data_IF_216542153171
#
_entry.id   IF_216542153171
#
_cell.length_a   1.000
_cell.length_b   1.000
_cell.length_c   1.000
_cell.angle_alpha   90.00
_cell.angle_beta   90.00
_cell.angle_gamma   90.00
#
_symmetry.space_group_name_H-M   'P 1'
#
loop_
_entity.id
_entity.type
_entity.pdbx_description
1 polymer ?
#
# COMPACT_ATOMS: atom_id res chain seq x y z
N UNK A 1 -15.38 3.09 -2.11
CA UNK A 1 -14.62 2.75 -3.39
C UNK A 1 -14.24 3.64 -4.49
N UNK A 2 -15.64 4.92 -4.80
CA UNK A 2 -15.59 6.04 -5.05
C UNK A 2 -14.30 6.81 -4.19
N UNK A 3 -14.76 7.36 -2.97
CA UNK A 3 -13.49 8.27 -2.01
C UNK A 3 -11.60 7.91 -2.62
N UNK A 4 -11.81 7.00 -2.27
CA UNK A 4 -10.16 6.41 -2.79
C UNK A 4 -10.07 6.81 -3.96
N UNK A 5 -10.69 6.74 -5.35
CA UNK A 5 -9.90 7.15 -6.58
C UNK A 5 -10.25 8.34 -6.59
N UNK A 6 -10.95 8.96 -5.99
CA UNK A 6 -10.95 10.35 -6.00
C UNK A 6 -10.11 11.21 -5.48
N UNK A 7 -9.13 10.69 -4.68
CA UNK A 7 -8.09 10.84 -3.88
C UNK A 7 -6.90 10.54 -4.69
N UNK A 8 -6.63 9.33 -4.71
CA UNK A 8 -5.88 9.41 -6.15
C UNK A 8 -5.86 10.50 -7.27
N UNK A 9 -6.93 10.75 -7.73
CA UNK A 9 -6.77 11.50 -8.89
C UNK A 9 -6.52 12.69 -8.49
N UNK A 10 -6.87 13.47 -6.93
CA UNK A 10 -6.15 14.80 -6.52
C UNK A 10 -4.79 14.57 -6.69
N UNK A 11 -4.34 13.61 -6.09
CA UNK A 11 -2.99 12.82 -6.05
C UNK A 11 -1.47 13.42 -7.08
N UNK A 12 -2.53 12.64 -7.90
CA UNK A 12 -2.20 12.60 -9.66
C UNK A 12 -1.89 14.78 -9.95
N UNK A 13 -2.70 14.87 -10.12
CA UNK A 13 -3.45 16.71 -10.40
C UNK A 13 -2.07 17.54 -9.33
N UNK A 14 -1.92 16.77 -8.13
CA UNK A 14 -1.08 17.79 -7.49
C UNK A 14 0.46 17.70 -7.96
N UNK A 15 0.40 16.26 -8.20
CA UNK A 15 1.96 16.06 -8.94
C UNK A 15 2.18 16.60 -10.38
N UNK A 16 0.98 16.92 -11.50
CA UNK A 16 1.41 17.52 -12.35
C UNK A 16 1.81 19.29 -12.34
N UNK A 17 0.73 19.41 -11.61
CA UNK A 17 0.83 21.02 -11.10
C UNK A 17 2.13 21.36 -10.51
N UNK A 18 2.80 20.22 -9.84
CA UNK A 18 4.12 20.82 -9.64
C UNK A 18 5.09 20.26 -10.11
N UNK A 19 4.50 19.40 -11.36
CA UNK A 19 5.89 19.01 -12.36
C UNK A 19 5.99 20.20 -13.47
N UNK A 20 4.94 20.24 -14.25
CA UNK A 20 4.56 21.66 -15.09
C UNK A 20 5.55 22.87 -15.18
N UNK A 21 5.91 23.48 -14.24
CA UNK A 21 6.72 24.52 -14.50
C UNK A 21 8.09 24.09 -14.11
N UNK A 22 8.13 22.97 -14.08
CA UNK A 22 9.57 22.38 -13.90
C UNK A 22 10.08 21.96 -15.17
N UNK A 23 9.14 21.03 -15.65
CA UNK A 23 9.84 20.52 -17.39
C UNK A 23 9.64 21.64 -17.98
N UNK A 24 8.55 22.81 -18.06
CA UNK A 24 8.55 23.89 -18.99
C UNK A 24 9.90 25.06 -18.98
N UNK A 25 10.59 24.83 -17.81
CA UNK A 25 11.95 25.62 -17.83
C UNK A 25 12.96 24.90 -17.74
N UNK A 26 12.98 23.27 -17.58
CA UNK A 26 13.89 22.66 -17.73
C UNK A 26 13.89 22.68 -19.73
N UNK A 27 13.08 22.35 -20.32
CA UNK A 27 12.77 22.26 -21.76
C UNK A 27 13.12 23.53 -22.58
N UNK A 28 12.94 24.87 -22.26
CA UNK A 28 13.32 26.28 -22.40
C UNK A 28 14.58 26.07 -22.22
N UNK A 29 15.35 26.12 -21.42
CA UNK A 29 16.95 26.08 -20.69
C UNK A 29 17.52 25.33 -21.60
N UNK A 30 16.79 23.80 -22.03
CA UNK A 30 17.84 22.44 -22.16
C UNK A 30 17.55 23.02 -24.13
N UNK A 31 16.40 23.57 -24.80
CA UNK A 31 16.35 23.73 -26.17
C UNK A 31 17.28 25.30 -26.25
N UNK A 32 17.56 26.32 -25.71
CA UNK A 32 18.44 27.23 -25.91
C UNK A 32 20.32 26.81 -25.52
N UNK A 33 20.37 25.74 -24.93
CA UNK A 33 21.27 25.40 -24.50
C UNK A 33 21.84 24.27 -25.99
N UNK A 34 20.77 23.23 -26.07
CA UNK A 34 21.45 22.82 -27.38
C UNK A 34 21.14 23.65 -28.76
N UNK A 35 20.79 24.90 -28.70
CA UNK A 35 20.98 25.71 -29.76
C UNK A 35 22.73 26.06 -29.73
N UNK A 36 23.15 26.57 -28.43
CA UNK A 36 24.42 27.08 -27.96
C UNK A 36 25.27 25.93 -28.37
N UNK A 37 25.09 24.69 -27.98
CA UNK A 37 26.09 23.23 -28.40
C UNK A 37 26.09 22.91 -30.07
N UNK A 38 24.97 23.20 -30.75
CA UNK A 38 25.07 23.22 -31.67
C UNK A 38 25.60 24.35 -32.75
N UNK A 39 25.41 25.43 -32.53
CA UNK A 39 26.19 26.28 -32.94
C UNK A 39 28.15 26.45 -32.43
N UNK A 40 28.15 26.14 -31.94
CA UNK A 40 29.93 26.74 -30.99
C UNK A 40 30.81 24.86 -31.53
N UNK A 41 30.08 24.22 -31.96
CA UNK A 41 30.75 22.96 -32.07
C UNK A 41 31.75 22.16 -31.16
N UNK A 42 31.16 22.87 -29.57
CA UNK A 42 32.19 22.54 -28.44
C UNK A 42 31.10 21.43 -27.70
N UNK A 43 31.30 19.86 -28.33
CA UNK A 43 30.78 19.05 -27.57
C UNK A 43 31.33 18.67 -26.11
N UNK A 44 32.21 19.52 -25.68
CA UNK A 44 31.79 19.17 -24.35
C UNK A 44 30.91 18.88 -23.69
N UNK A 45 30.44 17.56 -23.24
CA UNK A 45 29.39 16.93 -22.31
C UNK A 45 28.75 18.00 -20.63
N UNK A 46 30.00 18.03 -20.36
CA UNK A 46 30.00 18.62 -18.98
C UNK A 46 29.68 20.21 -19.03
N UNK A 47 29.80 20.93 -19.48
CA UNK A 47 29.64 22.47 -20.00
C UNK A 47 28.48 22.65 -20.34
N UNK A 48 28.13 21.97 -21.37
CA UNK A 48 26.32 22.12 -21.64
C UNK A 48 25.29 21.85 -20.72
N UNK A 49 26.09 20.69 -19.63
CA UNK A 49 25.05 20.39 -18.28
C UNK A 49 24.58 21.38 -17.20
N UNK A 50 26.13 22.03 -17.29
CA UNK A 50 25.93 23.21 -15.65
C UNK A 50 24.63 24.12 -16.28
N UNK A 51 24.32 24.32 -17.24
CA UNK A 51 23.58 25.58 -17.04
C UNK A 51 21.85 25.20 -17.00
N UNK A 52 21.99 24.18 -17.84
CA UNK A 52 20.30 23.30 -17.42
C UNK A 52 20.13 23.18 -15.65
N UNK A 53 21.18 22.96 -14.65
CA UNK A 53 20.99 21.88 -14.11
C UNK A 53 20.90 23.48 -13.14
N UNK A 54 21.89 24.68 -13.34
CA UNK A 54 21.84 26.14 -12.45
C UNK A 54 20.13 26.59 -12.85
N UNK A 55 19.73 26.47 -13.85
CA UNK A 55 18.10 27.07 -14.08
C UNK A 55 17.21 26.48 -13.28
N UNK A 56 16.96 24.64 -13.63
CA UNK A 56 16.29 24.03 -12.69
C UNK A 56 16.41 24.15 -11.08
N UNK A 57 17.31 24.56 -10.62
CA UNK A 57 17.91 24.85 -9.12
C UNK A 57 17.52 26.18 -8.75
N UNK A 58 17.85 27.08 -9.59
CA UNK A 58 17.31 28.53 -9.36
C UNK A 58 15.61 28.43 -8.61
N UNK A 59 14.75 27.76 -9.89
CA UNK A 59 13.40 27.17 -10.02
C UNK A 59 12.90 26.89 -8.68
N UNK A 60 13.43 25.54 -8.20
CA UNK A 60 13.14 25.06 -6.99
C UNK A 60 13.72 26.13 -5.77
N UNK A 61 14.35 26.87 -5.92
CA UNK A 61 14.47 27.89 -4.84
C UNK A 61 13.22 28.79 -4.77
N UNK A 62 13.32 29.44 -6.30
CA UNK A 62 11.75 30.29 -6.29
C UNK A 62 10.73 29.80 -5.55
N UNK A 63 10.30 28.44 -6.53
CA UNK A 63 8.84 27.80 -6.28
C UNK A 63 9.05 26.43 -4.77
N UNK A 64 10.48 26.66 -4.17
CA UNK A 64 10.08 25.48 -3.22
C UNK A 64 9.51 25.55 -2.08
N UNK A 65 9.38 27.21 -1.54
CA UNK A 65 7.73 27.08 -0.69
C UNK A 65 6.39 26.72 -1.13
N UNK A 66 6.49 27.11 -2.29
CA UNK A 66 5.19 26.84 -2.93
C UNK A 66 4.79 25.51 -3.76
N UNK A 67 5.76 24.68 -3.91
CA UNK A 67 5.90 22.98 -3.54
C UNK A 67 5.84 22.25 -2.53
N UNK A 68 6.77 22.72 -1.19
CA UNK A 68 6.05 22.32 -0.14
C UNK A 68 4.63 22.55 0.31
N UNK A 69 4.06 23.63 -0.11
CA UNK A 69 2.70 24.12 0.70
C UNK A 69 1.68 23.33 0.27
N UNK A 70 2.10 23.04 -1.28
CA UNK A 70 0.95 21.53 -1.83
C UNK A 70 1.08 20.54 -1.36
N UNK A 71 2.38 19.94 -1.25
CA UNK A 71 2.73 18.55 -0.94
C UNK A 71 2.31 18.65 1.14
N UNK A 72 2.54 19.70 1.63
CA UNK A 72 2.08 19.66 3.18
C UNK A 72 0.50 19.65 3.09
N UNK A 73 -0.31 20.29 2.28
CA UNK A 73 -1.14 20.17 2.19
C UNK A 73 -2.68 19.23 1.48
N UNK A 74 -1.91 18.63 0.42
CA UNK A 74 -2.40 17.12 0.23
C UNK A 74 -2.05 15.79 1.21
N UNK A 75 -0.84 15.95 2.13
CA UNK A 75 -0.38 15.39 2.83
C UNK A 75 -1.00 15.42 4.16
N UNK A 76 -1.62 16.72 4.72
CA UNK A 76 -2.36 16.33 6.02
C UNK A 76 -4.10 16.10 5.77
N UNK A 77 -4.90 16.18 4.32
CA UNK A 77 -5.90 15.60 4.31
C UNK A 77 -6.19 14.26 3.56
N UNK A 78 -4.56 13.43 3.41
CA UNK A 78 -4.69 12.45 3.14
C UNK A 78 -4.33 11.01 4.30
N UNK A 79 -3.54 12.62 5.82
CA UNK A 79 -3.33 11.66 7.11
C UNK A 79 -4.58 11.81 7.64
N UNK A 80 -5.28 12.88 7.38
CA UNK A 80 -6.60 13.05 8.26
C UNK A 80 -7.70 11.90 7.83
N UNK A 81 -7.81 11.45 6.43
CA UNK A 81 -8.83 10.58 6.13
C UNK A 81 -8.09 9.35 6.39
N UNK A 82 -6.74 9.12 6.90
CA UNK A 82 -5.89 8.14 7.10
C UNK A 82 -6.08 7.35 8.59
N UNK A 83 -6.40 8.94 9.10
CA UNK A 83 -6.27 8.27 10.75
C UNK A 83 -7.62 8.66 11.47
N UNK A 84 -8.69 9.67 11.05
CA UNK A 84 -9.84 10.12 11.39
C UNK A 84 -10.74 8.93 10.99
N UNK A 85 -10.85 8.24 9.61
CA UNK A 85 -11.95 7.76 9.56
C UNK A 85 -11.50 6.29 9.66
N UNK A 86 -10.44 5.86 9.51
CA UNK A 86 -9.83 4.35 9.94
C UNK A 86 -10.20 3.80 11.46
N UNK A 87 -9.87 4.23 12.48
CA UNK A 87 -10.21 3.85 13.53
C UNK A 87 -11.31 4.10 13.94
N UNK A 88 -12.35 4.73 13.59
CA UNK A 88 -13.52 4.71 14.31
C UNK A 88 -14.47 3.99 13.47
N UNK A 89 -14.01 2.75 12.88
CA UNK A 89 -14.60 1.51 12.33
C UNK A 89 -13.87 0.17 12.90
N UNK A 90 -14.46 0.26 14.15
CA UNK A 90 -13.91 -0.38 15.30
C UNK A 90 -13.87 -2.17 14.71
N UNK A 91 -14.27 -2.20 13.38
CA UNK A 91 -13.99 -3.71 12.52
C UNK A 91 -13.17 -3.93 12.52
N UNK A 92 -11.58 -3.74 13.08
CA UNK A 92 -10.59 -4.02 12.84
C UNK A 92 -9.88 -4.86 14.18
N UNK A 93 -10.38 -4.78 14.70
CA UNK A 93 -10.53 -5.69 15.88
C UNK A 93 -11.52 -7.13 15.31
N UNK A 94 -10.31 -7.89 14.60
CA UNK A 94 -11.27 -9.52 14.53
C UNK A 94 -12.04 -9.90 15.69
N UNK A 95 -13.57 -10.17 14.95
CA UNK A 95 -13.94 -10.81 16.34
C UNK A 95 -14.03 -11.76 16.97
N UNK A 96 -13.87 -11.86 18.42
CA UNK A 96 -12.77 -12.42 19.44
C UNK A 96 -13.22 -13.91 19.05
N UNK A 97 -14.25 -15.08 17.90
CA UNK A 97 -14.51 -15.49 17.78
C UNK A 97 -13.72 -16.39 16.26
N UNK A 98 -12.94 -15.40 15.40
CA UNK A 98 -11.77 -15.65 14.65
C UNK A 98 -10.55 -16.06 15.58
N UNK A 99 -10.47 -15.18 16.53
CA UNK A 99 -8.67 -15.41 17.37
C UNK A 99 -9.03 -17.16 18.18
N UNK A 100 -10.46 -17.48 18.43
CA UNK A 100 -10.86 -18.79 19.39
C UNK A 100 -11.77 -19.70 18.93
N UNK A 101 -11.79 -20.37 17.57
CA UNK A 101 -12.17 -21.39 17.33
C UNK A 101 -11.04 -22.54 15.87
N UNK A 102 -10.10 -21.85 16.63
CA UNK A 102 -8.93 -23.61 15.98
C UNK A 102 -9.29 -24.47 16.51
N UNK A 103 -10.27 -25.24 17.19
CA UNK A 103 -10.24 -26.49 17.53
C UNK A 103 -9.14 -27.39 17.45
N UNK A 104 -8.44 -27.40 17.87
CA UNK A 104 -7.01 -27.83 18.02
C UNK A 104 -7.74 -29.75 17.72
N UNK A 105 -8.74 -29.68 17.23
CA UNK A 105 -9.10 -31.04 16.58
C UNK A 105 -7.70 -32.27 16.57
N UNK A 106 -7.33 -32.43 17.84
CA UNK A 106 -6.26 -33.61 17.80
C UNK A 106 -6.35 -35.08 16.71
N UNK A 107 -5.82 -34.31 15.74
CA UNK A 107 -5.97 -34.71 14.50
C UNK A 107 -4.43 -36.26 15.06
N UNK A 108 -5.61 -37.32 14.80
CA UNK A 108 -4.63 -38.70 15.27
C UNK A 108 -4.14 -39.35 13.93
N UNK A 109 -2.74 -38.38 14.17
CA UNK A 109 -1.62 -38.64 13.10
C UNK A 109 -1.21 -40.25 13.16
N UNK A 110 -2.10 -41.10 13.00
CA UNK A 110 -1.75 -42.42 12.78
C UNK A 110 -0.74 -42.09 11.40
N UNK A 111 0.26 -42.81 11.71
CA UNK A 111 1.29 -42.79 10.63
C UNK A 111 1.34 -43.81 9.88
N UNK A 112 1.45 -43.86 8.45
CA UNK A 112 1.10 -45.29 7.61
C UNK A 112 1.94 -45.83 7.88
N UNK A 113 1.67 -47.34 8.13
CA UNK A 113 2.83 -48.51 8.44
C UNK A 113 3.79 -48.91 7.14
N UNK A 114 5.15 -48.77 7.65
CA UNK A 114 5.89 -48.90 6.22
C UNK A 114 5.82 -49.72 5.03
N UNK A 115 4.92 -50.86 5.57
CA UNK A 115 4.63 -51.68 4.55
C UNK A 115 3.43 -50.39 3.32
N UNK A 116 2.71 -49.94 3.68
CA UNK A 116 1.61 -49.41 2.84
C UNK A 116 2.39 -48.05 2.40
N UNK A 117 3.25 -47.78 2.55
CA UNK A 117 4.14 -46.96 1.87
C UNK A 117 5.03 -47.48 0.79
N UNK A 118 5.52 -48.92 1.50
CA UNK A 118 6.30 -49.76 0.07
C UNK A 118 5.61 -50.04 -0.91
N UNK A 119 4.25 -50.08 -0.88
CA UNK A 119 3.43 -50.81 -1.62
C UNK A 119 2.21 -49.64 -2.60
N UNK A 120 2.99 -48.43 -2.51
CA UNK A 120 2.50 -47.40 -3.39
C UNK A 120 4.11 -46.43 -3.37
N UNK A 121 4.96 -46.58 -3.81
CA UNK A 121 6.75 -45.91 -3.63
C UNK A 121 6.16 -44.29 -4.52
N UNK A 122 5.30 -43.88 -5.13
CA UNK A 122 5.14 -42.56 -5.45
C UNK A 122 4.27 -41.81 -4.60
N UNK A 123 3.54 -42.35 -3.75
CA UNK A 123 2.11 -40.98 -2.95
C UNK A 123 2.58 -40.62 -1.59
N UNK A 124 2.79 -39.30 -1.99
CA UNK A 124 2.84 -38.91 -0.78
C UNK A 124 1.68 -38.94 0.69
N UNK A 125 2.08 -39.51 1.71
CA UNK A 125 1.03 -39.85 2.75
C UNK A 125 0.08 -39.10 3.03
N UNK A 126 0.45 -37.36 3.06
CA UNK A 126 -0.57 -36.40 3.10
C UNK A 126 -1.05 -35.28 2.20
N UNK A 127 -0.63 -35.46 0.87
CA UNK A 127 -1.33 -34.61 0.10
C UNK A 127 -2.82 -34.77 -0.03
N UNK A 128 -3.46 -35.94 -0.39
CA UNK A 128 -4.83 -35.91 -0.67
C UNK A 128 -5.79 -35.25 1.09
N UNK A 129 -5.51 -34.67 2.01
CA UNK A 129 -6.05 -34.24 2.95
C UNK A 129 -6.53 -32.68 2.46
N UNK A 130 -5.92 -32.37 1.37
CA UNK A 130 -6.36 -30.85 1.56
C UNK A 130 -8.09 -30.75 0.75
N UNK A 131 -8.65 -31.52 0.21
CA UNK A 131 -9.79 -31.41 -0.13
C UNK A 131 -11.56 -31.61 0.87
N UNK A 132 -10.97 -32.16 1.95
CA UNK A 132 -12.30 -32.81 3.13
C UNK A 132 -12.41 -31.52 4.18
N UNK A 133 -11.85 -30.58 4.44
CA UNK A 133 -11.83 -29.80 5.23
C UNK A 133 -12.92 -28.35 4.85
N UNK A 134 -13.78 -28.58 3.49
CA UNK A 134 -13.96 -27.29 2.87
C UNK A 134 -15.64 -27.52 3.46
N UNK A 135 -15.78 -28.33 3.38
CA UNK A 135 -17.33 -29.10 3.83
C UNK A 135 -18.37 -29.07 4.97
N UNK A 136 -17.70 -28.18 5.97
CA UNK A 136 -18.84 -28.19 7.38
C UNK A 136 -18.31 -26.26 8.03
N UNK A 137 -19.16 -25.59 7.30
CA UNK A 137 -19.19 -24.33 7.79
C UNK A 137 -19.60 -23.77 9.20
N UNK A 138 -19.88 -23.56 10.22
CA UNK A 138 -20.47 -23.66 11.57
C UNK A 138 -21.21 -22.24 10.68
N UNK A 139 -22.46 -22.76 11.61
CA UNK A 139 -23.62 -21.94 10.92
C UNK A 139 -23.39 -20.74 12.17
N UNK A 140 -23.52 -19.54 11.97
CA UNK A 140 -23.58 -18.50 13.18
C UNK A 140 -24.77 -18.21 14.25
N UNK A 141 -24.64 -18.22 15.19
CA UNK A 141 -25.41 -18.01 16.16
C UNK A 141 -26.16 -17.34 16.23
N UNK A 142 -27.55 -17.11 15.90
CA UNK A 142 -28.70 -16.19 15.92
C UNK A 142 -28.71 -15.05 17.00
N UNK A 143 -27.84 -14.70 17.92
CA UNK A 143 -28.02 -14.09 19.04
C UNK A 143 -25.91 -13.91 19.11
N UNK A 144 -26.15 -12.19 18.79
CA UNK A 144 -24.87 -11.69 19.39
C UNK A 144 -24.48 -11.74 20.17
N UNK A 145 -23.45 -12.43 21.07
CA UNK A 145 -23.15 -12.01 22.31
C UNK A 145 -22.32 -11.22 22.49
N UNK A 146 -22.39 -10.26 23.63
CA UNK A 146 -21.82 -8.95 24.35
C UNK A 146 -19.92 -9.77 24.17
N UNK A 147 -19.22 -8.34 23.58
CA UNK A 147 -18.39 -8.14 23.18
C UNK A 147 -17.26 -8.12 24.40
N UNK A 148 -15.80 -8.66 24.78
CA UNK A 148 -15.58 -8.31 25.74
C UNK A 148 -15.52 -6.53 26.21
N UNK A 149 -15.04 -6.22 25.48
CA UNK A 149 -15.52 -4.86 25.58
C UNK A 149 -16.73 -4.36 26.28
N UNK A 150 -17.32 -5.11 25.72
CA UNK A 150 -19.14 -4.47 26.01
C UNK A 150 -18.86 -5.06 27.84
N UNK A 151 -18.88 -6.50 27.74
CA UNK A 151 -18.52 -7.08 28.93
C UNK A 151 -18.11 -5.80 30.37
N UNK A 152 -17.13 -5.48 29.93
CA UNK A 152 -16.01 -4.77 30.64
C UNK A 152 -16.75 -3.30 31.14
N UNK A 153 -17.24 -2.43 29.49
CA UNK A 153 -18.41 -1.56 30.70
C UNK A 153 -19.71 -2.26 31.22
N UNK A 154 -20.22 -2.79 30.61
CA UNK A 154 -21.34 -3.89 31.49
C UNK A 154 -21.37 -4.39 32.91
N UNK A 155 -20.23 -4.66 33.33
CA UNK A 155 -19.63 -5.22 34.95
C UNK A 155 -19.01 -3.63 35.03
N UNK A 156 -18.85 -2.50 35.07
CA UNK A 156 -18.76 -1.43 35.98
C UNK A 156 -20.16 -0.32 35.91
N UNK A 157 -21.13 -0.92 35.76
CA UNK A 157 -21.90 0.09 36.65
C UNK A 157 -22.59 -0.85 37.90
#
# INVERSE_FOLDING_TARGET
MELLMEHLAKGFMTMLIISMPCVLIAAAVGLVVGILQAVTQVQEQTIAAAPKIFAVFLLIIIAGTFYVRLLSEYFYESADLAFNIIPKEDNFVLAPEESLAVKRQGVNIRKPGVGEVMRHPGKIPYADRKQRQIRSMPVAPTTPEANFAEKKYINTR
#
